data_IF_552489249543
#
_entry.id   IF_552489249543
#
_cell.length_a   1.000
_cell.length_b   1.000
_cell.length_c   1.000
_cell.angle_alpha   90.00
_cell.angle_beta   90.00
_cell.angle_gamma   90.00
#
_symmetry.space_group_name_H-M   'P 1'
#
loop_
_entity.id
_entity.type
_entity.pdbx_description
1 polymer ?
#
# COMPACT_ATOMS: atom_id res chain seq x y z
N UNK A 1 5.68 -35.97 20.97
CA UNK A 1 4.94 -34.45 21.32
C UNK A 1 5.29 -33.59 20.11
N UNK A 2 5.14 -34.16 19.11
CA UNK A 2 4.94 -33.37 17.38
C UNK A 2 4.03 -33.45 16.74
N UNK A 3 2.78 -34.31 17.17
CA UNK A 3 1.87 -34.03 15.91
C UNK A 3 0.42 -33.01 16.22
N UNK A 4 0.46 -32.90 17.56
CA UNK A 4 -0.49 -31.45 18.42
C UNK A 4 -0.10 -30.19 18.10
N UNK A 5 1.35 -29.67 17.50
CA UNK A 5 1.25 -28.48 17.72
C UNK A 5 1.74 -28.28 16.00
N UNK A 6 1.53 -28.81 15.06
CA UNK A 6 1.34 -28.69 13.45
C UNK A 6 0.64 -27.46 13.08
N UNK A 7 -0.68 -27.59 13.80
CA UNK A 7 -2.22 -26.78 13.06
C UNK A 7 -1.99 -25.31 13.94
N UNK A 8 -1.43 -25.50 15.14
CA UNK A 8 -1.57 -23.77 15.87
C UNK A 8 -0.59 -23.09 14.49
N UNK A 9 0.81 -23.63 15.21
CA UNK A 9 1.90 -23.07 14.12
C UNK A 9 0.81 -22.43 13.02
N UNK A 10 0.74 -23.37 11.77
CA UNK A 10 0.32 -22.52 10.79
C UNK A 10 -0.52 -21.72 11.13
N UNK A 11 -1.18 -21.78 12.05
CA UNK A 11 -2.11 -20.32 12.47
C UNK A 11 -1.44 -19.37 12.87
N UNK A 12 -0.84 -19.28 13.14
CA UNK A 12 0.28 -18.13 13.72
C UNK A 12 1.13 -17.67 13.17
N UNK A 13 1.54 -18.38 11.75
CA UNK A 13 2.24 -18.04 10.57
C UNK A 13 1.13 -17.45 9.57
N UNK A 14 0.04 -17.83 9.22
CA UNK A 14 -1.17 -17.38 8.75
C UNK A 14 -1.74 -15.66 8.73
N UNK A 15 -1.96 -15.77 10.37
CA UNK A 15 -2.08 -14.48 11.35
C UNK A 15 -0.82 -13.75 10.92
N UNK A 16 0.22 -13.95 11.33
CA UNK A 16 1.51 -12.88 10.75
C UNK A 16 1.60 -12.28 9.16
N UNK A 17 1.52 -13.49 8.81
CA UNK A 17 1.22 -12.76 7.30
C UNK A 17 -0.08 -11.90 6.92
N UNK A 18 -1.12 -11.98 7.31
CA UNK A 18 -2.02 -11.03 7.16
C UNK A 18 -2.06 -10.15 8.12
N UNK A 19 -0.87 -9.76 9.00
CA UNK A 19 -1.13 -8.57 9.90
C UNK A 19 -0.15 -7.64 9.20
N UNK A 20 1.17 -8.61 8.28
CA UNK A 20 2.23 -8.06 7.76
C UNK A 20 1.52 -7.26 6.11
N UNK A 21 0.22 -8.34 5.99
CA UNK A 21 -0.42 -7.87 4.56
C UNK A 21 -1.41 -6.32 4.83
N UNK A 22 -1.62 -6.00 6.12
CA UNK A 22 -2.06 -4.91 6.18
C UNK A 22 -1.48 -3.95 6.25
N UNK A 23 -0.48 -3.74 6.13
CA UNK A 23 0.61 -2.03 5.80
C UNK A 23 -0.18 -1.45 4.35
N UNK A 24 -1.10 -0.99 4.51
CA UNK A 24 -1.95 -0.35 3.54
C UNK A 24 -0.99 0.97 2.82
N UNK A 25 0.20 0.85 2.49
CA UNK A 25 0.39 1.65 2.01
C UNK A 25 -0.02 2.60 1.23
N UNK A 26 -0.44 3.72 1.15
CA UNK A 26 -1.27 4.67 0.03
C UNK A 26 -0.11 4.33 -1.46
N UNK A 27 -0.93 4.85 -2.37
CA UNK A 27 -0.12 4.82 -3.40
C UNK A 27 0.46 6.30 -3.94
N UNK A 28 1.83 6.18 -4.44
CA UNK A 28 2.29 7.10 -4.52
C UNK A 28 2.27 7.63 -5.78
N UNK A 29 1.68 8.88 -6.07
CA UNK A 29 1.47 9.64 -7.24
C UNK A 29 2.38 10.72 -8.02
N UNK A 30 3.54 10.31 -8.60
CA UNK A 30 4.29 11.39 -9.35
C UNK A 30 3.41 12.85 -9.86
N UNK A 31 3.89 13.97 -9.36
CA UNK A 31 3.29 14.51 -9.50
C UNK A 31 3.70 15.44 -10.74
N UNK A 32 2.65 15.49 -12.22
CA UNK A 32 3.05 15.86 -13.52
C UNK A 32 3.90 15.24 -14.19
N UNK A 33 3.73 14.30 -13.87
CA UNK A 33 3.74 12.58 -14.93
C UNK A 33 5.12 12.71 -15.24
N UNK A 34 6.22 12.90 -16.47
CA UNK A 34 7.26 12.92 -17.05
C UNK A 34 7.60 13.98 -16.98
N UNK A 35 7.05 15.42 -16.69
CA UNK A 35 7.36 16.85 -16.86
C UNK A 35 7.70 17.29 -15.88
N UNK A 36 7.40 16.59 -14.64
CA UNK A 36 7.68 16.88 -13.40
C UNK A 36 6.91 17.99 -12.51
N UNK A 37 7.23 18.77 -11.56
CA UNK A 37 6.63 19.74 -10.97
C UNK A 37 6.78 21.39 -11.86
N UNK A 38 6.02 21.80 -12.61
CA UNK A 38 5.85 23.11 -12.97
C UNK A 38 4.61 24.11 -13.02
N UNK A 39 4.56 25.11 -13.63
CA UNK A 39 3.73 26.27 -13.58
C UNK A 39 2.26 25.79 -14.12
N UNK A 40 2.34 24.87 -14.74
CA UNK A 40 1.34 24.33 -15.80
C UNK A 40 0.40 23.22 -15.79
N UNK A 41 0.14 22.47 -14.25
CA UNK A 41 0.09 21.57 -14.01
C UNK A 41 -1.44 21.24 -13.33
N UNK A 42 -2.25 21.98 -13.32
CA UNK A 42 -3.26 22.48 -12.57
C UNK A 42 -4.38 21.03 -12.91
N UNK A 43 -4.63 20.47 -13.71
CA UNK A 43 -5.31 19.88 -14.18
C UNK A 43 -4.70 17.85 -13.94
N UNK A 44 -3.71 18.21 -13.51
CA UNK A 44 -2.83 16.97 -13.11
C UNK A 44 -3.63 15.68 -12.33
N UNK A 45 -4.67 16.29 -11.29
CA UNK A 45 -5.09 15.68 -10.14
C UNK A 45 -6.79 15.20 -10.85
N UNK A 46 -7.19 15.50 -12.17
CA UNK A 46 -8.59 15.68 -12.58
C UNK A 46 -9.47 14.51 -12.56
N UNK A 47 -8.28 12.92 -12.82
CA UNK A 47 -8.43 11.75 -13.24
C UNK A 47 -7.88 10.87 -11.92
N UNK A 48 -7.67 11.33 -11.27
CA UNK A 48 -7.02 10.30 -9.64
C UNK A 48 -7.91 9.97 -8.87
N UNK A 49 -8.27 8.91 -8.75
CA UNK A 49 -8.77 8.76 -7.20
C UNK A 49 -7.80 8.85 -5.62
N UNK A 50 -7.58 9.87 -5.80
CA UNK A 50 -6.43 9.86 -4.63
C UNK A 50 -7.10 9.92 -3.05
N UNK A 51 -6.71 9.24 -2.18
CA UNK A 51 -7.51 8.71 -1.61
C UNK A 51 -6.58 9.05 0.20
N UNK A 52 -7.10 9.54 1.31
CA UNK A 52 -6.29 9.41 2.67
C UNK A 52 -5.34 8.41 2.50
N UNK A 53 -3.76 8.69 2.89
CA UNK A 53 -2.94 7.76 2.89
C UNK A 53 -1.83 7.63 1.57
N UNK A 54 -2.55 8.35 0.63
CA UNK A 54 -1.83 8.10 -0.27
C UNK A 54 -0.66 9.22 -0.70
N UNK A 55 0.55 9.65 -1.48
CA UNK A 55 1.46 10.56 -1.33
C UNK A 55 2.09 10.66 -2.69
N UNK A 56 1.93 12.29 -2.69
CA UNK A 56 2.36 13.11 -3.83
C UNK A 56 3.28 13.40 -3.98
N UNK A 57 4.40 12.85 -4.97
CA UNK A 57 5.55 13.03 -4.99
C UNK A 57 6.08 13.57 -6.10
#
# INVERSE_FOLDING_TARGET
>A
MARGTMVPTLLVLLLAIFCAATVVHGKEWNVGRQDGWFFSISNWGDDKPIKVGDVLV
#
